data_IF_072529433521
#
_entry.id   IF_072529433521
#
_cell.length_a   1.000
_cell.length_b   1.000
_cell.length_c   1.000
_cell.angle_alpha   90.00
_cell.angle_beta   90.00
_cell.angle_gamma   90.00
#
_symmetry.space_group_name_H-M   'P 1'
#
loop_
_entity.id
_entity.type
_entity.pdbx_description
1 polymer ?
#
# COMPACT_ATOMS: atom_id res chain seq x y z
N UNK A 1 -1.71 -23.28 4.98
CA UNK A 1 -1.01 -22.46 4.10
C UNK A 1 -1.05 -22.67 2.94
N UNK A 2 -1.42 -21.31 2.34
CA UNK A 2 -2.02 -21.34 0.65
C UNK A 2 -0.77 -21.25 -0.38
N UNK A 3 -1.09 -21.61 -1.28
CA UNK A 3 0.19 -21.87 -2.20
C UNK A 3 -0.50 -20.37 -3.08
N UNK A 4 0.44 -20.22 -4.11
CA UNK A 4 0.33 -19.32 -5.17
C UNK A 4 0.98 -19.57 -6.23
N UNK A 5 1.01 -19.79 -7.30
CA UNK A 5 1.65 -20.18 -8.63
C UNK A 5 1.94 -19.24 -9.58
N UNK A 6 2.71 -18.93 -9.79
CA UNK A 6 2.95 -17.78 -10.92
C UNK A 6 3.61 -18.02 -11.96
N UNK A 7 3.23 -17.81 -13.37
CA UNK A 7 3.95 -18.02 -14.48
C UNK A 7 4.70 -17.29 -15.52
N UNK A 8 6.16 -17.44 -15.25
CA UNK A 8 6.91 -15.73 -15.64
C UNK A 8 8.11 -16.79 -17.13
N UNK A 9 7.75 -16.26 -17.66
CA UNK A 9 9.45 -16.02 -18.73
C UNK A 9 10.71 -16.15 -17.67
N UNK A 10 11.69 -17.13 -18.75
CA UNK A 10 13.21 -17.25 -17.69
C UNK A 10 13.89 -16.22 -17.40
N UNK A 11 13.32 -15.01 -18.59
CA UNK A 11 13.82 -13.40 -17.83
C UNK A 11 13.62 -12.71 -16.65
N UNK A 12 12.08 -12.72 -16.44
CA UNK A 12 11.14 -12.42 -15.70
C UNK A 12 11.94 -13.13 -13.97
N UNK A 13 12.22 -13.86 -14.56
CA UNK A 13 12.70 -15.37 -13.25
C UNK A 13 13.97 -14.73 -12.76
N UNK A 14 14.81 -14.42 -13.49
CA UNK A 14 16.27 -14.28 -13.06
C UNK A 14 15.98 -12.92 -12.53
N UNK A 15 15.35 -12.02 -12.94
CA UNK A 15 15.31 -10.51 -13.10
C UNK A 15 14.62 -10.59 -11.31
N UNK A 16 14.12 -10.66 -11.22
CA UNK A 16 12.83 -11.34 -9.73
C UNK A 16 14.53 -11.94 -8.59
N UNK A 17 14.85 -13.26 -9.26
CA UNK A 17 15.86 -13.92 -8.42
C UNK A 17 17.09 -12.22 -7.95
N UNK A 18 17.69 -12.08 -9.03
CA UNK A 18 18.37 -11.11 -8.46
C UNK A 18 17.92 -9.51 -7.93
N UNK A 19 16.74 -8.99 -8.10
CA UNK A 19 16.04 -8.37 -6.86
C UNK A 19 16.21 -8.60 -5.49
N UNK A 20 15.66 -9.62 -5.72
CA UNK A 20 15.01 -10.85 -3.97
C UNK A 20 16.79 -10.86 -3.43
N UNK A 21 17.83 -10.96 -4.22
CA UNK A 21 19.11 -11.02 -3.88
C UNK A 21 19.56 -9.72 -3.17
N UNK A 22 19.15 -8.58 -4.02
CA UNK A 22 19.75 -7.27 -3.73
C UNK A 22 18.84 -6.97 -2.65
N UNK A 23 17.10 -6.74 -2.27
CA UNK A 23 17.10 -6.60 -0.62
C UNK A 23 17.49 -7.70 0.73
N UNK A 24 17.86 -8.46 0.36
CA UNK A 24 18.33 -9.56 1.04
C UNK A 24 16.87 -11.09 1.33
N UNK A 25 16.03 -10.70 0.47
CA UNK A 25 15.10 -11.26 0.91
C UNK A 25 15.06 -12.51 0.21
N UNK A 26 13.90 -13.33 0.38
CA UNK A 26 13.20 -14.43 -0.40
C UNK A 26 12.38 -14.29 -1.44
N UNK A 27 12.86 -14.77 -2.60
CA UNK A 27 11.46 -14.68 -3.98
C UNK A 27 10.67 -14.42 -3.31
N UNK A 28 9.80 -15.47 -2.83
CA UNK A 28 8.79 -15.53 -2.18
C UNK A 28 7.98 -14.26 -1.43
N UNK A 29 9.01 -13.95 -0.47
CA UNK A 29 9.16 -12.49 0.45
C UNK A 29 8.87 -11.59 -0.46
N UNK A 30 9.59 -11.39 -1.26
CA UNK A 30 9.75 -10.02 -1.83
C UNK A 30 8.28 -10.08 -2.85
N UNK A 31 8.03 -11.33 -3.64
CA UNK A 31 6.97 -10.93 -4.24
C UNK A 31 5.56 -10.33 -3.60
N UNK A 32 5.57 -11.19 -1.98
CA UNK A 32 4.61 -11.05 -1.57
C UNK A 32 4.43 -9.67 -0.49
N UNK A 33 5.65 -9.15 -0.48
CA UNK A 33 5.63 -7.90 0.55
C UNK A 33 5.27 -6.41 -0.76
N UNK A 34 6.02 -6.77 -2.21
CA UNK A 34 6.16 -5.70 -3.22
C UNK A 34 4.44 -5.62 -3.84
N UNK A 35 3.63 -6.98 -3.86
CA UNK A 35 2.42 -7.05 -3.93
C UNK A 35 1.61 -6.58 -3.11
N UNK A 36 1.45 -6.86 -1.90
CA UNK A 36 0.21 -6.23 -0.84
C UNK A 36 0.91 -4.21 -0.56
N UNK A 37 1.47 -4.24 -0.34
CA UNK A 37 2.41 -2.72 -0.14
C UNK A 37 1.77 -1.65 -1.58
N UNK A 38 1.93 -2.53 -2.41
CA UNK A 38 1.36 -1.58 -3.73
C UNK A 38 0.31 -1.85 -4.19
N UNK A 39 -0.39 -2.74 -3.80
CA UNK A 39 -2.06 -2.72 -3.68
C UNK A 39 -2.68 -2.05 -2.45
N UNK A 40 -2.04 -1.74 -1.15
CA UNK A 40 -2.74 -0.90 -0.48
C UNK A 40 -2.33 0.52 -0.64
N UNK A 41 -1.02 0.93 -0.87
CA UNK A 41 -0.99 1.87 -1.27
C UNK A 41 -1.92 2.75 -2.33
N UNK A 42 -2.20 1.59 -3.45
CA UNK A 42 -3.06 1.89 -4.33
C UNK A 42 -4.46 2.28 -3.80
N UNK A 43 -4.81 1.33 -2.85
CA UNK A 43 -6.26 1.70 -2.15
C UNK A 43 -6.03 2.91 -1.31
N UNK A 44 -5.14 3.19 -0.58
CA UNK A 44 -5.25 4.00 0.47
C UNK A 44 -5.34 5.56 -0.39
N UNK A 45 -4.77 5.48 -1.74
CA UNK A 45 -5.04 6.73 -2.74
C UNK A 45 -6.10 6.89 -3.46
N UNK A 46 -6.78 5.61 -3.43
CA UNK A 46 -8.46 5.92 -3.87
C UNK A 46 -9.02 6.27 -2.81
N UNK A 47 -8.72 5.83 -1.49
CA UNK A 47 -9.60 5.83 -0.30
C UNK A 47 -9.59 7.56 -0.04
N UNK A 48 -8.06 8.46 -0.03
CA UNK A 48 -8.19 9.57 -0.04
C UNK A 48 -9.04 10.56 -0.88
N UNK A 49 -8.55 10.24 -2.05
CA UNK A 49 -9.00 11.16 -3.30
C UNK A 49 -10.76 11.12 -3.22
N UNK A 50 -11.09 9.78 -2.61
CA UNK A 50 -12.72 9.64 -2.17
C UNK A 50 -13.40 10.70 -1.42
N UNK A 51 -12.62 10.21 0.05
CA UNK A 51 -12.71 11.18 1.25
C UNK A 51 -12.48 12.96 0.64
N UNK A 52 -11.44 13.25 0.02
CA UNK A 52 -11.56 14.61 -0.57
C UNK A 52 -12.20 15.10 -1.29
N UNK A 53 -12.78 14.26 -2.32
CA UNK A 53 -14.08 14.39 -3.17
C UNK A 53 -15.49 14.93 -2.15
N UNK A 54 -15.80 14.19 -1.29
CA UNK A 54 -16.56 14.18 -0.56
C UNK A 54 -16.62 15.22 0.61
N UNK A 55 -15.35 15.78 0.64
CA UNK A 55 -14.71 17.15 1.54
C UNK A 55 -14.96 18.27 0.39
N UNK A 56 -14.68 18.44 -0.61
CA UNK A 56 -14.91 19.11 -1.83
C UNK A 56 -16.44 19.72 -1.49
N UNK A 57 -17.15 18.67 -1.69
CA UNK A 57 -18.91 18.52 -1.59
C UNK A 57 -19.50 19.33 -0.41
N UNK A 58 -19.22 19.20 0.77
CA UNK A 58 -19.67 19.70 1.70
C UNK A 58 -18.48 20.97 2.73
N UNK A 59 -17.42 21.54 2.63
CA UNK A 59 -16.29 22.06 2.99
C UNK A 59 -16.99 22.60 4.63
N UNK A 60 -16.36 21.70 5.64
CA UNK A 60 -17.17 22.00 6.98
C UNK A 60 -15.20 22.82 7.49
N UNK A 61 -14.90 23.66 8.12
CA UNK A 61 -14.32 24.09 8.79
C UNK A 61 -14.13 23.69 9.91
N UNK A 62 -13.71 23.16 11.32
CA UNK A 62 -13.16 22.50 12.50
C UNK A 62 -12.46 23.17 13.25
N UNK A 63 -12.09 23.36 14.38
CA UNK A 63 -10.68 23.81 15.25
C UNK A 63 -10.14 22.48 15.23
N UNK A 64 -8.93 23.37 15.44
CA UNK A 64 -7.62 22.26 15.87
C UNK A 64 -8.00 21.21 16.77
N UNK A 65 -8.37 21.93 17.84
CA UNK A 65 -8.82 21.49 19.36
C UNK A 65 -9.32 20.51 19.26
N UNK A 66 -10.59 20.20 18.79
CA UNK A 66 -11.47 19.49 18.54
C UNK A 66 -11.03 18.39 18.13
N UNK A 67 -10.85 18.53 16.78
CA UNK A 67 -10.04 17.29 16.28
C UNK A 67 -8.53 16.27 16.95
N UNK A 68 -8.28 17.55 17.72
CA UNK A 68 -6.85 16.68 19.01
C UNK A 68 -8.00 15.84 20.12
N UNK A 69 -8.40 16.81 20.08
CA UNK A 69 -9.60 15.63 20.86
C UNK A 69 -10.40 14.66 20.80
N UNK A 70 -10.91 14.49 19.61
CA UNK A 70 -11.22 13.36 18.72
C UNK A 70 -9.90 12.06 18.57
N UNK A 71 -9.12 12.52 18.03
CA UNK A 71 -8.28 11.64 17.62
C UNK A 71 -7.52 10.77 19.15
N UNK A 72 -7.34 11.40 20.18
CA UNK A 72 -6.84 11.26 21.52
C UNK A 72 -5.62 11.96 21.35
N UNK A 73 -5.04 12.58 20.62
CA UNK A 73 -3.94 13.25 20.45
C UNK A 73 -3.42 14.30 21.71
N UNK A 74 -3.15 14.15 22.65
CA UNK A 74 -2.49 15.43 23.37
C UNK A 74 -1.04 16.33 23.03
#
# INVERSE_FOLDING_TARGET
MATITVRVSDEEKKFLDEMAKFEGKSLSDLLKTTTLESLEDSYDAHVGDIAYEDYLKNRKSRPLSELLTEYEVD
#
